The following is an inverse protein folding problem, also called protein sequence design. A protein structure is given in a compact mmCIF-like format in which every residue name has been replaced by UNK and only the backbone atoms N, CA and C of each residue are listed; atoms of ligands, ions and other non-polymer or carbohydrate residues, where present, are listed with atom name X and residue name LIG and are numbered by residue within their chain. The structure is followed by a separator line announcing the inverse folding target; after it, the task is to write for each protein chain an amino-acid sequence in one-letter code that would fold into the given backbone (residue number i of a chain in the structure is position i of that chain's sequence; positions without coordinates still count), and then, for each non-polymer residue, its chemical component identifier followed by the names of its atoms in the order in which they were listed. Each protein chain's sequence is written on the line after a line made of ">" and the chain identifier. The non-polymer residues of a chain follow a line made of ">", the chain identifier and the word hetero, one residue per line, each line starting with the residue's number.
data_IF_253521622649
#
_entry.id   IF_253521622649
#
_cell.length_a   1.000
_cell.length_b   1.000
_cell.length_c   1.000
_cell.angle_alpha   90.00
_cell.angle_beta   90.00
_cell.angle_gamma   90.00
#
_symmetry.space_group_name_H-M   'P 1'
#
loop_
_entity.id
_entity.type
_entity.pdbx_description
1 polymer ?
#
# COMPACT_ATOMS: atom_id res chain seq x y z
N UNK A 1 -4.25 -1.43 15.27
CA UNK A 1 -3.25 -0.48 14.20
C UNK A 1 -4.63 0.06 13.35
N UNK A 2 -4.14 1.19 13.39
CA UNK A 2 -4.63 1.95 12.14
C UNK A 2 -3.86 2.39 11.35
N UNK A 3 -4.86 2.20 9.72
CA UNK A 3 -3.77 2.27 8.72
C UNK A 3 -4.23 3.46 7.64
N UNK A 4 -3.24 4.35 7.31
CA UNK A 4 -4.11 5.49 6.44
C UNK A 4 -3.60 4.61 4.77
N UNK A 5 -4.07 5.01 3.71
CA UNK A 5 -3.94 4.99 2.79
C UNK A 5 -3.72 6.05 2.11
N UNK A 6 -2.90 6.34 1.04
CA UNK A 6 -2.60 7.52 0.54
C UNK A 6 -2.33 8.05 -0.84
N UNK A 7 -2.39 8.68 -1.95
CA UNK A 7 -1.69 8.88 -2.74
C UNK A 7 -1.42 10.28 -2.93
N UNK A 8 0.23 10.65 -2.91
CA UNK A 8 0.87 12.08 -2.89
C UNK A 8 1.17 12.62 -4.01
N UNK A 9 0.83 11.72 -5.45
CA UNK A 9 0.69 13.00 -6.88
C UNK A 9 2.23 13.60 -6.77
N UNK A 10 3.57 13.04 -6.14
CA UNK A 10 4.36 13.71 -6.41
C UNK A 10 4.61 15.13 -5.57
N UNK A 11 3.55 15.31 -4.57
CA UNK A 11 3.45 16.48 -3.95
C UNK A 11 4.51 16.80 -2.80
N UNK A 12 5.11 17.71 -2.73
CA UNK A 12 6.08 17.95 -1.39
C UNK A 12 4.99 18.37 -0.19
N UNK A 13 4.49 19.31 -1.06
CA UNK A 13 3.53 20.01 0.50
C UNK A 13 2.37 18.53 1.21
N UNK A 14 1.86 17.83 0.31
CA UNK A 14 1.06 16.93 0.77
C UNK A 14 2.07 15.84 1.44
N UNK A 15 3.08 15.62 1.41
CA UNK A 15 4.21 14.85 1.68
C UNK A 15 4.51 15.23 3.28
N UNK A 16 5.09 17.16 2.91
CA UNK A 16 4.89 17.59 4.32
C UNK A 16 3.82 17.21 5.32
N UNK A 17 2.64 17.70 4.89
CA UNK A 17 1.60 17.44 5.51
C UNK A 17 1.43 16.06 6.12
N UNK A 18 1.52 14.79 5.34
CA UNK A 18 1.24 13.90 6.23
C UNK A 18 1.74 13.23 7.50
N UNK A 19 3.52 13.59 7.51
CA UNK A 19 4.03 13.37 8.93
C UNK A 19 2.79 14.02 10.42
N UNK A 20 2.41 15.13 10.22
CA UNK A 20 1.04 15.68 10.60
C UNK A 20 -0.09 14.95 10.84
N UNK A 21 -0.38 14.67 9.48
CA UNK A 21 -1.87 13.72 9.21
C UNK A 21 -1.85 12.56 10.25
N UNK A 22 -0.47 11.94 9.64
CA UNK A 22 -0.30 10.64 10.70
C UNK A 22 -0.34 10.50 12.13
N UNK A 23 0.43 12.12 12.75
CA UNK A 23 0.47 11.87 13.97
C UNK A 23 -0.93 12.19 14.79
N UNK A 24 -2.01 13.06 14.25
CA UNK A 24 -3.27 13.45 14.61
C UNK A 24 -4.20 12.69 14.73
N UNK A 25 -3.93 11.87 13.36
CA UNK A 25 -4.86 11.26 13.50
C UNK A 25 -4.82 9.43 14.20
N UNK A 26 -3.53 9.58 14.62
CA UNK A 26 -3.00 8.54 15.61
C UNK A 26 -3.24 7.10 14.58
N UNK A 27 -2.38 7.14 13.31
CA UNK A 27 -2.06 6.45 12.22
C UNK A 27 -0.98 5.74 12.89
N UNK A 28 -1.10 3.96 12.61
CA UNK A 28 0.40 3.58 13.32
C UNK A 28 0.87 3.22 11.44
N UNK A 29 0.56 2.80 10.72
CA UNK A 29 0.99 2.43 9.39
C UNK A 29 0.13 3.10 8.09
N UNK A 30 0.99 4.10 7.19
CA UNK A 30 1.01 4.93 6.20
C UNK A 30 1.25 4.11 4.76
N UNK A 31 0.42 3.65 4.08
CA UNK A 31 0.68 3.18 2.94
C UNK A 31 0.48 4.53 1.44
N UNK A 32 1.67 4.82 0.84
CA UNK A 32 1.64 5.57 0.36
C UNK A 32 1.89 4.85 -1.00
N UNK A 33 1.80 5.69 -1.94
CA UNK A 33 2.55 5.98 -3.32
C UNK A 33 2.70 7.40 -3.77
N UNK A 34 3.46 7.20 -4.74
CA UNK A 34 4.19 8.64 -5.60
C UNK A 34 5.13 9.85 -4.28
N UNK A 35 5.64 9.15 -3.73
CA UNK A 35 6.19 10.01 -3.03
C UNK A 35 7.08 11.09 -3.03
N UNK A 36 7.86 12.57 -2.82
CA UNK A 36 8.13 13.43 -3.28
C UNK A 36 9.86 12.93 -2.92
N UNK A 37 9.83 12.24 -1.60
CA UNK A 37 11.77 12.14 -1.17
C UNK A 37 11.00 10.57 -0.33
N UNK A 38 12.19 10.34 0.16
CA UNK A 38 12.21 9.50 1.30
C UNK A 38 12.61 9.56 2.45
N UNK A 39 11.96 10.44 3.23
CA UNK A 39 12.04 10.91 4.83
C UNK A 39 12.31 9.88 5.42
N UNK A 40 12.43 9.06 5.75
CA UNK A 40 12.27 7.76 7.03
C UNK A 40 13.53 7.22 6.73
N UNK A 41 14.00 6.12 8.39
CA UNK A 41 14.80 5.67 8.44
C UNK A 41 13.97 4.44 7.38
N UNK A 42 15.87 3.64 6.93
CA UNK A 42 15.65 2.74 6.12
C UNK A 42 14.66 1.25 6.99
N UNK A 43 14.72 1.25 8.06
CA UNK A 43 13.79 0.52 8.33
C UNK A 43 12.48 0.39 9.23
N UNK A 44 12.01 1.84 8.98
CA UNK A 44 10.73 2.09 8.93
C UNK A 44 9.56 2.71 7.85
N UNK A 45 10.22 3.14 6.84
CA UNK A 45 10.20 3.59 5.77
C UNK A 45 10.71 2.37 4.37
N UNK A 46 9.81 1.49 4.22
CA UNK A 46 9.72 0.35 3.84
C UNK A 46 9.23 0.71 1.72
N UNK A 47 10.27 0.61 0.81
CA UNK A 47 9.71 1.22 -0.28
C UNK A 47 10.54 0.24 -1.31
N UNK A 48 9.50 -0.20 -2.54
CA UNK A 48 9.94 -1.04 -3.38
C UNK A 48 10.87 -0.16 -4.13
N UNK A 49 11.83 -0.86 -5.36
CA UNK A 49 12.96 -0.34 -5.91
C UNK A 49 12.70 0.75 -6.98
N UNK A 50 11.26 1.26 -7.29
CA UNK A 50 10.75 1.87 -7.96
C UNK A 50 10.68 3.52 -7.22
N UNK A 51 10.19 3.82 -6.20
CA UNK A 51 10.07 4.30 -5.39
C UNK A 51 8.79 4.94 -5.61
N UNK A 52 8.05 4.04 -6.07
CA UNK A 52 6.38 4.26 -6.54
C UNK A 52 5.39 3.57 -5.31
N UNK A 53 5.55 2.70 -4.60
CA UNK A 53 4.73 1.59 -3.32
C UNK A 53 5.63 1.83 -2.12
N UNK A 54 5.19 2.31 -0.89
CA UNK A 54 5.60 2.71 -0.03
C UNK A 54 4.76 2.00 1.34
N UNK A 55 5.67 1.21 2.29
CA UNK A 55 4.52 0.92 3.72
C UNK A 55 5.77 2.08 4.75
N UNK A 56 4.77 3.03 5.37
CA UNK A 56 5.57 3.85 6.67
C UNK A 56 5.06 2.91 8.17
N UNK A 57 5.24 2.49 8.60
CA UNK A 57 5.43 2.37 9.91
C UNK A 57 6.07 2.76 11.07
N UNK A 58 4.73 3.95 11.81
CA UNK A 58 5.19 4.82 12.74
C UNK A 58 6.31 3.90 13.74
N UNK A 59 7.02 5.06 14.59
CA UNK A 59 7.62 4.50 15.85
C UNK A 59 6.86 4.06 16.77
N UNK A 60 6.89 2.85 17.25
CA UNK A 60 6.18 2.05 18.91
C UNK A 60 5.38 0.31 18.49
N UNK A 61 5.58 0.77 16.83
CA UNK A 61 5.16 -0.77 16.37
C UNK A 61 6.38 -1.45 15.74
N UNK A 62 6.70 -2.55 16.00
CA UNK A 62 8.13 -3.63 15.60
C UNK A 62 7.93 -3.77 13.47
N UNK A 63 8.45 -3.32 13.34
CA UNK A 63 8.25 -4.33 11.88
C UNK A 63 9.38 -5.68 12.08
N UNK A 64 8.02 -6.66 11.92
CA UNK A 64 8.53 -8.05 12.44
C UNK A 64 9.22 -9.09 10.93
N UNK A 65 9.09 -8.58 10.13
CA UNK A 65 9.36 -8.79 8.96
C UNK A 65 9.36 -7.72 7.54
N UNK A 66 10.29 -7.59 6.54
CA UNK A 66 10.48 -7.13 5.70
C UNK A 66 11.26 -7.78 4.13
N UNK A 67 11.02 -7.71 2.87
CA UNK A 67 11.73 -8.05 1.87
C UNK A 67 13.52 -7.70 2.75
N UNK A 68 14.19 -8.55 2.06
CA UNK A 68 15.63 -8.72 2.18
C UNK A 68 16.18 -7.82 0.80
N UNK A 69 15.70 -7.34 0.19
CA UNK A 69 16.03 -6.71 -1.08
C UNK A 69 14.66 -6.03 -1.89
N UNK A 70 14.94 -4.75 -1.99
CA UNK A 70 14.16 -3.73 -2.83
C UNK A 70 13.53 -4.69 -3.67
N UNK A 71 12.35 -4.58 -4.55
CA UNK A 71 11.70 -5.27 -5.27
C UNK A 71 10.75 -4.07 -6.19
N UNK A 72 10.63 -4.61 -7.37
CA UNK A 72 9.84 -3.65 -8.45
C UNK A 72 8.03 -3.16 -7.93
N UNK A 73 8.13 -2.61 -8.18
CA UNK A 73 6.70 -1.77 -8.04
C UNK A 73 5.88 -2.31 -6.92
N UNK A 74 6.32 -2.96 -6.27
CA UNK A 74 5.35 -3.56 -4.67
C UNK A 74 6.80 -3.61 -3.48
N UNK A 75 5.90 -3.52 -2.39
CA UNK A 75 6.95 -4.05 -1.39
C UNK A 75 5.86 -4.26 0.27
N UNK A 76 6.59 -5.22 1.00
CA UNK A 76 5.72 -5.60 1.91
C UNK A 76 6.32 -5.59 3.46
N UNK A 77 5.58 -5.41 4.71
CA UNK A 77 5.97 -5.97 5.74
C UNK A 77 4.85 -6.62 6.88
N UNK A 78 6.00 -6.83 7.68
CA UNK A 78 4.95 -7.82 8.81
C UNK A 78 4.70 -6.69 9.95
N UNK A 79 3.46 -6.66 10.70
CA UNK A 79 3.02 -5.41 11.35
C UNK A 79 2.22 -6.06 12.09
N UNK A 80 2.09 -6.05 13.61
CA UNK A 80 1.65 -6.74 14.28
C UNK A 80 0.59 -8.05 13.70
N UNK A 81 1.80 -9.07 13.34
CA UNK A 81 1.41 -10.27 12.69
C UNK A 81 0.36 -10.54 11.09
N UNK A 82 -0.02 -8.87 10.92
CA UNK A 82 -0.38 -9.00 9.85
C UNK A 82 0.94 -8.64 8.48
N UNK A 83 0.63 -9.33 7.41
CA UNK A 83 1.39 -9.33 6.35
C UNK A 83 0.19 -7.96 5.83
N UNK A 84 1.04 -6.69 5.31
CA UNK A 84 1.13 -5.60 4.59
C UNK A 84 1.10 -5.34 3.20
N UNK A 85 1.07 -5.62 2.29
CA UNK A 85 1.43 -5.51 0.87
C UNK A 85 1.03 -3.97 0.26
N UNK A 86 2.09 -3.25 -0.16
CA UNK A 86 1.86 -1.98 -1.07
C UNK A 86 1.90 -1.72 -2.52
N UNK A 87 1.10 -1.93 -3.24
CA UNK A 87 1.43 -2.23 -4.51
C UNK A 87 0.80 -1.12 -5.63
N UNK A 88 1.74 -0.51 -6.37
CA UNK A 88 1.93 0.15 -7.84
C UNK A 88 1.46 -0.08 -8.78
N UNK A 89 0.76 -0.18 -9.49
CA UNK A 89 0.54 -0.69 -10.76
C UNK A 89 0.91 0.29 -12.06
N UNK A 90 1.63 1.08 -12.47
CA UNK A 90 2.01 2.25 -13.33
C UNK A 90 0.48 2.05 -14.49
N UNK A 91 0.00 2.84 -15.03
CA UNK A 91 -0.80 2.84 -16.56
C UNK A 91 0.03 3.08 -17.85
N UNK A 92 1.50 3.25 -17.30
CA UNK A 92 2.02 2.90 -18.50
C UNK A 92 2.78 1.30 -18.40
N UNK A 93 2.46 0.27 -17.58
CA UNK A 93 3.03 -0.76 -17.67
C UNK A 93 2.27 -1.77 -19.20
N UNK A 94 3.00 -1.96 -19.85
CA UNK A 94 2.87 -3.09 -20.70
C UNK A 94 1.74 -4.04 -20.10
N UNK A 95 1.32 -4.78 -21.11
CA UNK A 95 0.13 -6.17 -20.25
C UNK A 95 1.54 -7.70 -19.74
N UNK A 96 2.28 -7.32 -20.32
CA UNK A 96 3.38 -8.15 -19.60
C UNK A 96 4.01 -8.22 -18.70
N UNK A 97 4.73 -6.80 -18.62
CA UNK A 97 4.74 -6.01 -17.09
C UNK A 97 4.33 -6.15 -16.65
N UNK A 98 3.14 -6.06 -16.32
CA UNK A 98 1.86 -6.27 -15.45
C UNK A 98 1.46 -7.00 -15.12
N UNK A 99 1.60 -8.10 -16.07
CA UNK A 99 1.54 -9.51 -15.57
C UNK A 99 2.34 -10.68 -15.01
N UNK A 100 4.11 -9.65 -15.09
CA UNK A 100 4.84 -10.27 -14.19
C UNK A 100 4.91 -9.41 -13.16
N UNK A 101 4.56 -8.11 -12.76
CA UNK A 101 4.48 -8.03 -11.64
C UNK A 101 3.16 -8.44 -10.69
N UNK A 102 1.91 -9.49 -11.28
CA UNK A 102 1.35 -9.91 -10.34
C UNK A 102 1.83 -11.34 -9.90
N UNK A 103 2.62 -12.41 -10.71
CA UNK A 103 3.48 -12.89 -10.67
C UNK A 103 4.18 -12.79 -9.61
N UNK A 104 5.18 -12.08 -9.79
CA UNK A 104 6.29 -12.15 -8.74
C UNK A 104 5.69 -11.61 -6.61
N UNK A 105 4.40 -10.63 -7.26
CA UNK A 105 3.41 -10.32 -6.20
C UNK A 105 3.08 -11.47 -5.29
N UNK A 106 2.34 -12.52 -6.32
CA UNK A 106 1.60 -13.89 -6.19
C UNK A 106 2.51 -14.77 -4.81
N UNK A 107 3.72 -14.74 -6.00
CA UNK A 107 5.12 -15.65 -5.52
C UNK A 107 5.72 -15.27 -3.95
N UNK A 108 5.22 -13.79 -4.02
CA UNK A 108 6.04 -13.24 -2.74
C UNK A 108 4.83 -13.45 -1.45
N UNK A 109 3.87 -13.62 -2.10
CA UNK A 109 2.17 -13.40 -1.30
C UNK A 109 2.07 -15.03 -0.69
N UNK A 110 2.46 -15.77 -1.32
CA UNK A 110 2.39 -17.34 -0.99
C UNK A 110 2.06 -18.01 0.03
N UNK A 111 3.21 -17.70 1.39
CA UNK A 111 3.42 -18.29 2.56
C UNK A 111 2.79 -17.04 3.41
N UNK A 112 2.35 -16.26 2.97
CA UNK A 112 1.88 -15.04 4.50
C UNK A 112 0.90 -14.84 4.43
N UNK A 113 0.26 -15.09 5.70
CA UNK A 113 -1.18 -15.13 6.06
C UNK A 113 -1.31 -14.37 7.75
N UNK A 114 -1.86 -13.68 8.06
CA UNK A 114 -3.01 -12.94 7.36
C UNK A 114 -2.33 -11.72 6.43
N UNK A 115 -3.29 -11.41 5.69
CA UNK A 115 -2.70 -10.66 3.81
C UNK A 115 -4.18 -9.52 4.68
N UNK A 116 -2.95 -7.95 4.24
CA UNK A 116 -3.61 -7.30 3.40
C UNK A 116 -2.92 -6.48 2.48
N UNK A 117 -3.23 -6.40 0.86
CA UNK A 117 -3.07 -6.23 0.02
C UNK A 117 -3.46 -4.56 -0.25
N UNK A 118 -2.71 -3.85 -0.83
CA UNK A 118 -3.22 -2.39 -0.93
C UNK A 118 -2.53 -2.24 -2.15
N UNK A 119 -4.10 -1.98 -3.12
CA UNK A 119 -3.29 -2.20 -4.71
C UNK A 119 -3.55 -0.53 -5.18
N UNK A 120 -3.10 0.56 -5.85
CA UNK A 120 -3.04 1.65 -6.54
C UNK A 120 -2.57 1.15 -8.27
N UNK A 121 -4.26 1.63 -8.41
CA UNK A 121 -4.34 1.03 -10.01
C UNK A 121 -4.75 -0.96 -10.20
N UNK A 122 -6.13 -1.31 -10.66
CA UNK A 122 -6.32 -2.51 -10.78
C UNK A 122 -5.63 -3.70 -11.00
N UNK A 123 -6.28 -5.03 -10.41
CA UNK A 123 -7.40 -5.85 -10.29
C UNK A 123 -6.86 -7.11 -9.43
N UNK A 124 -7.99 -8.12 -9.34
CA UNK A 124 -7.98 -9.24 -8.29
C UNK A 124 -7.73 -10.61 -8.79
N UNK A 125 -6.61 -10.61 -8.13
CA UNK A 125 -6.09 -12.13 -8.44
C UNK A 125 -5.53 -12.96 -7.43
N UNK A 126 -5.87 -12.87 -6.07
CA UNK A 126 -5.54 -13.05 -4.84
C UNK A 126 -6.88 -13.71 -4.06
N UNK A 127 -6.93 -14.37 -3.26
CA UNK A 127 -7.89 -15.02 -3.14
C UNK A 127 -7.97 -13.69 -1.38
N UNK A 128 -9.12 -12.80 -2.32
CA UNK A 128 -8.66 -11.58 -0.71
C UNK A 128 -10.53 -10.85 -1.44
N UNK A 129 -10.63 -10.60 -0.13
CA UNK A 129 -12.18 -9.92 -0.23
C UNK A 129 -12.04 -8.01 -0.37
N UNK A 130 -12.63 -7.61 -1.70
CA UNK A 130 -12.33 -6.07 -1.23
C UNK A 130 -13.21 -5.59 -0.58
N UNK A 131 -12.56 -4.60 0.34
CA UNK A 131 -12.77 -3.72 1.31
C UNK A 131 -13.19 -2.53 1.19
N UNK A 132 -13.08 -1.98 -0.41
CA UNK A 132 -13.40 -0.50 -0.02
C UNK A 132 -15.13 -0.75 -0.14
N UNK A 133 -15.50 0.15 0.10
CA UNK A 133 -17.21 -0.14 0.41
C UNK A 133 -17.56 2.12 -0.50
N UNK A 134 -19.21 2.15 -0.52
CA UNK A 134 -19.99 3.16 -1.21
C UNK A 134 -19.50 3.12 -2.35
N UNK A 135 -19.15 4.48 -2.81
CA UNK A 135 -18.93 5.14 -4.78
C UNK A 135 -18.19 6.46 -4.31
N UNK A 136 -17.75 6.78 -3.41
CA UNK A 136 -16.66 7.94 -3.29
C UNK A 136 -15.88 7.71 -4.24
N UNK A 137 -14.93 8.36 -5.05
CA UNK A 137 -14.36 8.76 -5.69
C UNK A 137 -12.69 8.86 -5.10
N UNK A 138 -12.01 7.67 -5.52
CA UNK A 138 -10.35 8.15 -4.99
C UNK A 138 -9.55 8.83 -5.70
N UNK A 139 -9.88 8.89 -6.53
CA UNK A 139 -9.18 10.09 -7.62
C UNK A 139 -10.01 11.14 -8.66
N UNK A 140 -9.77 12.36 -8.02
CA UNK A 140 -10.28 13.31 -9.36
C UNK A 140 -9.07 14.18 -9.93
N UNK A 141 -9.57 14.38 -11.31
CA UNK A 141 -8.30 14.68 -12.39
C UNK A 141 -9.55 15.67 -13.19
N UNK A 142 -8.82 16.46 -14.15
CA UNK A 142 -9.17 17.53 -15.04
C UNK A 142 -10.35 16.96 -15.47
N UNK A 143 -10.56 15.71 -15.97
CA UNK A 143 -11.15 14.68 -17.02
C UNK A 143 -12.38 13.87 -16.43
N UNK A 144 -12.28 14.04 -15.09
CA UNK A 144 -13.51 13.51 -14.26
C UNK A 144 -12.43 12.48 -12.78
N UNK A 145 -13.72 12.10 -12.02
CA UNK A 145 -13.52 10.89 -11.34
C UNK A 145 -13.54 9.85 -11.69
N UNK A 146 -12.33 9.07 -10.96
CA UNK A 146 -12.84 7.25 -11.00
C UNK A 146 -12.26 6.78 -9.38
N UNK A 147 -12.44 5.60 -9.46
CA UNK A 147 -11.89 4.39 -8.42
C UNK A 147 -11.00 4.09 -8.96
N UNK A 148 -9.68 4.25 -8.31
CA UNK A 148 -8.52 3.86 -8.47
C UNK A 148 -7.56 2.53 -7.38
N UNK A 149 -7.93 3.14 -6.37
CA UNK A 149 -7.15 3.26 -5.47
C UNK A 149 -7.90 1.70 -4.74
N UNK A 150 -7.87 0.36 -4.47
CA UNK A 150 -8.03 -0.73 -4.29
C UNK A 150 -7.48 -0.99 -2.80
N UNK A 151 -8.72 -1.88 -2.36
CA UNK A 151 -7.78 -2.51 -1.10
C UNK A 151 -8.30 -4.05 -0.69
N UNK A 152 -7.80 -4.76 -0.30
CA UNK A 152 -8.09 -6.42 -0.29
C UNK A 152 -7.69 -6.88 0.65
N UNK A 153 -8.29 -7.57 1.73
CA UNK A 153 -7.21 -8.80 2.85
C UNK A 153 -8.13 -9.89 2.71
N UNK A 154 -7.43 -11.04 2.73
CA UNK A 154 -7.33 -12.52 3.14
C UNK A 154 -9.11 -12.84 3.79
N UNK A 155 -9.61 -13.52 3.88
CA UNK A 155 -10.43 -14.03 4.51
C UNK A 155 -10.56 -14.07 6.31
N UNK A 156 -9.23 -14.51 6.56
CA UNK A 156 -9.28 -14.54 8.06
C UNK A 156 -8.77 -13.24 8.75
N UNK A 157 -8.78 -11.90 7.68
CA UNK A 157 -8.20 -10.87 8.56
C UNK A 157 -9.83 -9.98 7.88
N UNK A 158 -10.63 -10.21 7.24
CA UNK A 158 -11.61 -9.60 6.86
C UNK A 158 -12.44 -9.05 8.60
N UNK A 159 -12.86 -10.35 8.93
CA UNK A 159 -13.61 -9.98 10.21
C UNK A 159 -13.16 -8.89 10.91
N UNK A 160 -11.64 -8.66 10.73
CA UNK A 160 -11.09 -7.63 11.87
C UNK A 160 -10.83 -6.30 11.22
N UNK A 161 -11.23 -6.08 9.71
CA UNK A 161 -11.33 -4.89 9.24
C UNK A 161 -12.55 -4.03 9.96
N UNK A 162 -12.12 -3.04 10.36
CA UNK A 162 -13.52 -1.77 10.75
C UNK A 162 -12.90 -0.63 9.94
N UNK A 163 -14.03 0.33 9.60
CA UNK A 163 -14.10 1.91 9.25
C UNK A 163 -12.81 1.75 8.01
N UNK A 164 -13.03 1.16 7.06
CA UNK A 164 -12.56 1.32 5.98
C UNK A 164 -12.84 1.29 5.09
#
# INVERSE_FOLDING_TARGET
>A
MRILQLNLNHCRSAQDLLSQTVRELGINVAIVCDQYKNPGPHYTWIADSNRQAVIWVRGGLPVQDRPSRPLSFFTWARVSDVYIFSVYAPPRLSITEFSSLLTNMMEEAQDKRPLLVILLDAFSVLDVVLLNTGRTSTFTGPQGSSIIDLSFASDSLTPRVAGW
#
